data_IF_222524546567
#
_entry.id   IF_222524546567
#
_cell.length_a   1.000
_cell.length_b   1.000
_cell.length_c   1.000
_cell.angle_alpha   90.00
_cell.angle_beta   90.00
_cell.angle_gamma   90.00
#
_symmetry.space_group_name_H-M   'P 1'
#
loop_
_entity.id
_entity.type
_entity.pdbx_description
1 polymer ?
#
# COMPACT_ATOMS: atom_id res chain seq x y z
N UNK A 1 6.91 20.09 28.53
CA UNK A 1 7.60 18.74 27.72
C UNK A 1 6.85 17.72 27.21
N UNK A 2 6.73 17.37 26.33
CA UNK A 2 5.74 16.37 25.75
C UNK A 2 6.63 15.05 26.07
N UNK A 3 5.89 14.44 26.99
CA UNK A 3 6.42 13.26 27.33
C UNK A 3 6.80 12.15 26.50
N UNK A 4 8.21 11.72 26.37
CA UNK A 4 8.65 10.44 25.29
C UNK A 4 7.11 9.33 25.62
N UNK A 5 7.21 9.35 26.48
CA UNK A 5 6.02 7.88 26.65
C UNK A 5 4.97 7.66 25.26
N UNK A 6 4.77 9.27 25.16
CA UNK A 6 3.55 9.90 24.17
C UNK A 6 4.19 9.67 22.78
N UNK A 7 5.47 10.05 22.47
CA UNK A 7 5.83 9.72 21.25
C UNK A 7 5.76 8.47 21.07
N UNK A 8 6.48 7.68 21.87
CA UNK A 8 6.49 6.05 21.28
C UNK A 8 5.32 5.52 21.43
N UNK A 9 4.07 5.60 21.90
CA UNK A 9 2.88 5.06 21.68
C UNK A 9 2.38 5.60 20.86
N UNK A 10 2.10 6.69 20.10
CA UNK A 10 2.18 7.40 18.60
C UNK A 10 2.99 7.12 17.52
N UNK A 11 4.39 6.49 17.83
CA UNK A 11 5.41 6.16 17.17
C UNK A 11 4.47 4.41 16.53
N UNK A 12 4.62 3.70 17.80
CA UNK A 12 3.53 2.23 17.60
C UNK A 12 1.96 2.55 16.85
N UNK A 13 1.28 3.24 17.05
CA UNK A 13 0.24 3.26 16.67
C UNK A 13 0.45 3.18 15.38
N UNK A 14 1.12 4.26 14.60
CA UNK A 14 1.76 4.95 13.52
C UNK A 14 1.89 3.29 12.81
N UNK A 15 2.88 3.12 13.43
CA UNK A 15 3.30 1.36 12.46
C UNK A 15 2.52 0.68 12.64
N UNK A 16 1.16 0.09 13.59
CA UNK A 16 0.30 -0.20 13.44
C UNK A 16 -0.49 -0.15 12.46
N UNK A 17 -1.30 1.33 12.05
CA UNK A 17 -1.66 1.66 11.08
C UNK A 17 -1.04 1.57 9.75
N UNK A 18 0.03 1.44 9.43
CA UNK A 18 0.81 0.90 7.94
C UNK A 18 0.63 -0.22 7.97
N UNK A 19 0.68 -1.40 8.82
CA UNK A 19 0.42 -2.15 8.34
C UNK A 19 -1.19 -2.83 8.05
N UNK A 20 -1.55 -2.27 8.69
CA UNK A 20 -3.18 -2.06 8.71
C UNK A 20 -3.88 -1.72 7.28
N UNK A 21 -3.55 -0.88 6.89
CA UNK A 21 -3.30 -0.05 5.25
C UNK A 21 -3.02 -0.71 4.34
N UNK A 22 -1.72 -1.91 4.39
CA UNK A 22 -1.28 -2.50 3.28
C UNK A 22 -2.44 -3.56 3.41
N UNK A 23 -2.84 -4.34 4.40
CA UNK A 23 -3.71 -5.21 4.15
C UNK A 23 -4.98 -4.88 3.77
N UNK A 24 -5.50 -3.78 4.10
CA UNK A 24 -6.61 -3.45 3.48
C UNK A 24 -6.65 -3.47 1.99
N UNK A 25 -5.52 -2.27 1.38
CA UNK A 25 -4.93 -2.46 -0.02
C UNK A 25 -5.00 -4.02 -0.85
N UNK A 26 -4.31 -4.66 -0.05
CA UNK A 26 -4.34 -5.95 -0.98
C UNK A 26 -5.39 -7.03 -0.68
N UNK A 27 -6.52 -6.78 0.53
CA UNK A 27 -7.93 -7.21 0.23
C UNK A 27 -8.77 -6.69 -0.97
N UNK A 28 -8.52 -5.17 -0.80
CA UNK A 28 -9.43 -4.86 -2.20
C UNK A 28 -8.54 -4.96 -3.73
N UNK A 29 -7.56 -5.41 -3.41
CA UNK A 29 -6.46 -5.66 -4.81
C UNK A 29 -7.31 -6.94 -5.22
N UNK A 30 -7.12 -8.40 -4.25
CA UNK A 30 -7.67 -9.37 -4.58
C UNK A 30 -9.48 -9.52 -4.95
N UNK A 31 -9.91 -8.63 -4.59
CA UNK A 31 -11.14 -8.43 -4.77
C UNK A 31 -11.72 -7.24 -6.36
N UNK A 32 -9.80 -6.68 -6.62
CA UNK A 32 -10.58 -6.52 -7.49
C UNK A 32 -10.84 -4.82 -7.84
N UNK A 33 -11.19 -4.36 -6.32
CA UNK A 33 -11.84 -3.20 -6.03
C UNK A 33 -10.41 -2.06 -6.03
N UNK A 34 -11.37 -0.88 -6.81
CA UNK A 34 -10.52 0.49 -7.04
C UNK A 34 -8.95 0.32 -7.75
N UNK A 35 -9.10 -0.96 -8.49
CA UNK A 35 -7.93 -0.90 -9.54
C UNK A 35 -8.28 -0.51 -10.54
N UNK A 36 -6.67 0.68 -10.90
CA UNK A 36 -6.67 1.29 -12.03
C UNK A 36 -5.69 1.05 -12.85
N UNK A 37 -4.85 -0.43 -12.96
CA UNK A 37 -4.32 -1.18 -14.17
C UNK A 37 -4.46 -2.73 -13.78
N UNK A 38 -3.71 -3.40 -14.90
CA UNK A 38 -3.97 -4.85 -15.02
C UNK A 38 -2.62 -5.51 -15.94
N UNK A 39 -1.68 -5.93 -15.34
CA UNK A 39 -0.56 -6.60 -15.72
C UNK A 39 -1.35 -8.14 -16.51
N UNK A 40 -0.36 -8.07 -17.45
CA UNK A 40 -1.01 -9.80 -18.17
C UNK A 40 0.36 -10.29 -18.58
N UNK A 41 0.49 -11.45 -17.37
CA UNK A 41 1.59 -12.32 -17.93
C UNK A 41 1.76 -13.63 -17.89
N UNK A 42 2.32 -14.11 -19.59
CA UNK A 42 1.79 -15.32 -19.88
C UNK A 42 0.40 -15.81 -19.66
N UNK A 43 -0.47 -15.07 -20.50
CA UNK A 43 -2.08 -14.78 -20.44
C UNK A 43 -2.77 -14.70 -18.88
N UNK A 44 -2.51 -14.33 -18.18
CA UNK A 44 -3.17 -14.48 -16.30
C UNK A 44 -2.92 -12.71 -16.23
N UNK A 45 -4.21 -12.31 -15.90
CA UNK A 45 -4.77 -10.75 -15.63
C UNK A 45 -4.10 -10.77 -13.77
N UNK A 46 -3.36 -9.45 -13.73
CA UNK A 46 -3.04 -9.25 -12.21
C UNK A 46 -3.36 -7.86 -12.35
N UNK A 47 -4.74 -7.88 -11.78
CA UNK A 47 -5.16 -5.98 -10.94
C UNK A 47 -4.29 -5.60 -9.88
N UNK A 48 -3.98 -4.51 -9.96
CA UNK A 48 -3.03 -3.48 -8.60
C UNK A 48 -3.52 -2.15 -9.03
N UNK A 49 -3.38 -1.07 -8.08
CA UNK A 49 -3.11 0.08 -8.20
C UNK A 49 -2.16 0.85 -7.87
N UNK A 50 -2.05 1.61 -8.66
CA UNK A 50 -0.97 2.57 -9.71
C UNK A 50 -0.23 3.07 -8.46
N UNK A 51 -1.26 4.00 -7.46
CA UNK A 51 -0.65 4.65 -6.38
C UNK A 51 0.32 3.82 -5.43
N UNK A 52 -0.35 2.36 -5.22
CA UNK A 52 1.03 1.70 -4.05
C UNK A 52 2.03 1.19 -5.06
N UNK A 53 2.16 0.84 -6.25
CA UNK A 53 3.26 1.01 -7.00
C UNK A 53 4.16 1.59 -7.25
N UNK A 54 3.56 3.22 -7.25
CA UNK A 54 4.18 3.91 -7.61
C UNK A 54 5.02 4.10 -5.85
N UNK A 55 4.33 4.45 -5.09
CA UNK A 55 5.05 4.00 -3.38
C UNK A 55 5.83 3.12 -3.82
N UNK A 56 6.07 2.06 -3.54
CA UNK A 56 7.12 1.02 -3.21
C UNK A 56 7.91 0.91 -4.58
N UNK A 57 8.23 1.51 -6.04
CA UNK A 57 9.02 1.41 -6.99
C UNK A 57 8.99 2.39 -7.71
N UNK A 58 10.47 2.34 -8.01
CA UNK A 58 11.13 3.76 -8.62
C UNK A 58 10.70 3.26 -10.13
N UNK A 59 10.72 2.32 -10.58
CA UNK A 59 10.08 1.99 -12.07
C UNK A 59 8.89 2.16 -12.26
N UNK A 60 7.89 2.08 -11.28
CA UNK A 60 6.15 2.23 -11.00
C UNK A 60 6.06 3.29 -11.24
N UNK A 61 7.25 4.39 -10.08
CA UNK A 61 6.61 5.66 -10.04
C UNK A 61 7.40 6.65 -11.39
N UNK A 62 7.51 6.01 -12.04
CA UNK A 62 8.18 7.35 -13.35
C UNK A 62 6.97 6.60 -14.51
N UNK A 63 6.78 5.54 -14.21
CA UNK A 63 5.91 4.98 -15.25
C UNK A 63 4.35 5.21 -15.02
N UNK A 64 3.66 5.55 -13.78
CA UNK A 64 2.73 6.15 -13.58
C UNK A 64 2.60 7.83 -12.90
#
# INVERSE_FOLDING_TARGET
>A
DFPQHSKQVLEQLNQQRQLGLCLHLNQQRQLGLLCDCTFVVDGIDFKAHKAVLAACSEYFRMLF
#
